data_IF_421078454854
#
_entry.id   IF_421078454854
#
_cell.length_a   1.000
_cell.length_b   1.000
_cell.length_c   1.000
_cell.angle_alpha   90.00
_cell.angle_beta   90.00
_cell.angle_gamma   90.00
#
_symmetry.space_group_name_H-M   'P 1'
#
loop_
_entity.id
_entity.type
_entity.pdbx_description
1 polymer ?
#
# COMPACT_ATOMS: atom_id res chain seq x y z
N UNK A 1 -4.48 10.75 10.54
CA UNK A 1 -3.61 11.03 10.33
C UNK A 1 -2.95 10.81 8.93
N UNK A 2 -2.63 11.78 7.62
CA UNK A 2 -2.99 11.63 6.29
C UNK A 2 -1.76 11.81 6.16
N UNK A 3 -0.85 10.55 6.35
CA UNK A 3 0.38 10.41 5.90
C UNK A 3 1.01 10.30 4.63
N UNK A 4 0.01 10.59 3.40
CA UNK A 4 0.20 10.49 2.15
C UNK A 4 0.90 12.34 1.42
N UNK A 5 0.49 13.27 2.49
CA UNK A 5 0.63 14.70 2.52
C UNK A 5 2.12 14.83 2.67
N UNK A 6 2.78 13.89 3.41
CA UNK A 6 4.24 14.28 3.80
C UNK A 6 4.79 12.95 3.13
N UNK A 7 4.00 12.30 2.08
CA UNK A 7 5.39 10.88 1.55
C UNK A 7 5.81 11.74 0.19
N UNK A 8 6.78 10.75 -0.26
CA UNK A 8 7.62 11.05 -1.29
C UNK A 8 7.54 9.89 -2.33
N UNK A 9 8.24 10.19 -3.53
CA UNK A 9 8.87 9.17 -4.25
C UNK A 9 9.69 8.48 -3.69
N UNK A 10 10.04 7.15 -3.81
CA UNK A 10 10.87 6.24 -3.10
C UNK A 10 10.16 5.54 -1.34
N UNK A 11 9.57 6.46 -0.53
CA UNK A 11 8.93 5.76 0.48
C UNK A 11 8.49 4.51 0.20
N UNK A 12 8.50 3.59 1.36
CA UNK A 12 7.78 2.15 1.12
C UNK A 12 6.60 2.21 2.38
N UNK A 13 5.51 1.57 1.46
CA UNK A 13 4.26 1.81 2.11
C UNK A 13 3.56 0.21 2.01
N UNK A 14 2.89 -0.39 2.75
CA UNK A 14 2.17 -2.02 2.31
C UNK A 14 1.25 -1.63 2.03
N UNK A 15 0.46 -2.20 1.46
CA UNK A 15 -1.01 -2.28 0.53
C UNK A 15 -1.51 -3.19 2.07
N UNK A 16 -3.20 -2.42 2.38
CA UNK A 16 -3.75 -2.92 3.32
C UNK A 16 -5.00 -3.60 2.74
N UNK A 17 -5.48 -2.91 1.61
CA UNK A 17 -6.59 -3.25 1.11
C UNK A 17 -6.64 -3.20 -0.37
N UNK A 18 -6.88 -4.72 -1.09
CA UNK A 18 -6.38 -5.32 -1.95
C UNK A 18 -8.04 -5.33 -3.07
N UNK A 19 -8.95 -4.88 -2.33
CA UNK A 19 -10.52 -4.52 -3.38
C UNK A 19 -10.46 -3.24 -3.60
N UNK A 20 -9.76 -3.73 -5.48
CA UNK A 20 -9.60 -2.50 -6.17
C UNK A 20 -10.77 -3.02 -7.36
N UNK A 21 -11.51 -1.56 -7.26
CA UNK A 21 -13.08 -1.67 -8.34
C UNK A 21 -12.21 -1.99 -9.74
N UNK A 22 -11.64 -1.38 -9.96
CA UNK A 22 -10.67 -1.35 -11.50
C UNK A 22 -10.07 -2.74 -11.27
N UNK A 23 -9.91 -3.92 -11.38
CA UNK A 23 -9.68 -5.22 -11.19
C UNK A 23 -10.82 -5.45 -11.91
N UNK A 24 -12.69 -5.18 -11.73
CA UNK A 24 -13.62 -5.39 -12.51
C UNK A 24 -13.88 -4.94 -13.68
N UNK A 25 -12.81 -4.14 -14.41
CA UNK A 25 -12.91 -2.87 -15.67
C UNK A 25 -12.27 -4.03 -16.95
N UNK A 26 -13.30 -4.19 -17.76
CA UNK A 26 -12.68 -5.09 -18.91
C UNK A 26 -11.21 -4.55 -19.58
N UNK A 27 -11.78 -3.34 -20.06
CA UNK A 27 -10.26 -2.50 -20.42
C UNK A 27 -8.96 -2.89 -19.52
N UNK A 28 -9.10 -2.67 -18.11
CA UNK A 28 -7.88 -3.04 -17.46
C UNK A 28 -7.50 -4.69 -17.65
N UNK A 29 -8.63 -5.57 -17.67
CA UNK A 29 -8.36 -7.00 -17.85
C UNK A 29 -7.69 -7.32 -19.11
N UNK A 30 -8.44 -6.74 -19.84
CA UNK A 30 -8.01 -6.85 -21.42
C UNK A 30 -6.44 -6.13 -21.65
N UNK A 31 -5.99 -4.95 -21.49
CA UNK A 31 -4.72 -4.74 -21.03
C UNK A 31 -3.66 -5.30 -20.30
N UNK A 32 -4.11 -6.20 -19.59
CA UNK A 32 -3.21 -7.09 -18.29
C UNK A 32 -2.96 -5.86 -17.45
N UNK A 33 -3.63 -5.43 -16.52
CA UNK A 33 -3.59 -4.38 -16.27
C UNK A 33 -3.25 -4.77 -14.50
N UNK A 34 -2.32 -4.58 -13.56
CA UNK A 34 -1.56 -5.57 -12.53
C UNK A 34 -2.28 -4.57 -11.50
N UNK A 35 -2.52 -5.30 -10.07
CA UNK A 35 -3.15 -4.35 -9.00
C UNK A 35 -2.07 -4.80 -7.70
N UNK A 36 -2.19 -3.65 -6.33
CA UNK A 36 -1.25 -4.01 -5.73
C UNK A 36 -1.95 -5.49 -4.96
N UNK A 37 -1.54 -6.29 -4.38
CA UNK A 37 -1.69 -7.42 -3.29
C UNK A 37 -1.97 -6.92 -2.14
N UNK A 38 -2.73 -7.45 -1.33
CA UNK A 38 -2.45 -7.13 0.40
C UNK A 38 -1.23 -7.90 1.08
N UNK A 39 -0.78 -6.45 1.97
CA UNK A 39 0.30 -7.25 2.95
C UNK A 39 1.90 -6.84 1.77
N UNK A 40 1.71 -6.87 0.72
CA UNK A 40 2.68 -6.73 -0.08
C UNK A 40 3.77 -5.13 0.37
N UNK A 41 4.70 -5.14 0.05
CA UNK A 41 5.48 -3.59 0.01
C UNK A 41 5.72 -3.23 -1.00
N UNK A 42 5.57 -2.02 -1.16
CA UNK A 42 5.77 -1.13 -2.56
C UNK A 42 6.59 0.28 -1.78
N UNK A 43 7.44 0.82 -3.59
CA UNK A 43 7.35 1.95 -3.42
C UNK A 43 6.97 2.68 -4.12
N UNK A 44 6.70 4.34 -3.56
CA UNK A 44 5.76 5.44 -4.35
C UNK A 44 6.85 5.74 -5.32
N UNK A 45 5.98 5.41 -6.86
CA UNK A 45 6.45 6.60 -8.06
C UNK A 45 6.28 7.54 -7.71
N UNK A 46 4.67 8.03 -7.68
CA UNK A 46 4.50 9.22 -7.73
C UNK A 46 3.38 9.40 -7.07
N UNK A 47 2.93 10.38 -6.21
CA UNK A 47 1.58 10.90 -5.62
C UNK A 47 1.40 12.15 -6.05
N UNK A 48 -0.03 12.26 -6.07
CA UNK A 48 -0.97 13.12 -6.84
C UNK A 48 -2.35 13.30 -6.48
N UNK A 49 -2.92 14.40 -6.17
CA UNK A 49 -4.07 14.60 -6.36
C UNK A 49 -4.87 14.58 -7.80
N UNK A 50 -5.76 13.65 -7.86
CA UNK A 50 -6.56 13.34 -8.71
C UNK A 50 -8.11 14.68 -8.67
N UNK A 51 -8.00 15.45 -9.48
CA UNK A 51 -9.51 16.71 -9.56
C UNK A 51 -10.39 16.03 -10.32
N UNK A 52 -9.92 15.34 -10.79
CA UNK A 52 -11.17 14.45 -11.47
C UNK A 52 -11.88 13.31 -10.31
N UNK A 53 -10.89 12.59 -9.88
CA UNK A 53 -11.33 11.67 -8.88
C UNK A 53 -11.88 12.16 -7.81
N UNK A 54 -11.57 13.86 -7.12
CA UNK A 54 -11.51 14.18 -5.97
C UNK A 54 -10.82 13.65 -4.61
N UNK A 55 -10.02 12.83 -5.39
CA UNK A 55 -8.78 11.81 -4.36
C UNK A 55 -7.20 11.86 -4.26
N UNK A 56 -6.48 11.52 -3.34
CA UNK A 56 -5.20 11.30 -3.83
C UNK A 56 -5.34 10.28 -4.07
N UNK A 57 -3.98 10.22 -5.12
CA UNK A 57 -3.89 8.54 -6.25
C UNK A 57 -2.07 8.32 -5.48
N UNK A 58 -1.66 7.33 -6.00
CA UNK A 58 -0.67 7.21 -6.28
C UNK A 58 -0.20 6.24 -7.47
N UNK A 59 1.26 6.26 -7.73
CA UNK A 59 1.35 5.05 -8.73
C UNK A 59 2.50 4.19 -7.89
N UNK A 60 3.23 3.24 -7.88
CA UNK A 60 3.79 2.42 -7.77
C UNK A 60 5.04 1.81 -8.48
N UNK A 61 6.58 2.13 -8.01
CA UNK A 61 7.73 1.58 -8.82
C UNK A 61 7.47 0.12 -9.08
N UNK A 62 6.83 -0.71 -8.59
CA UNK A 62 6.57 -2.20 -8.90
C UNK A 62 5.91 -2.62 -9.86
N UNK A 63 4.55 -1.78 -9.78
CA UNK A 63 3.02 -1.50 -11.07
C UNK A 63 3.16 -0.54 -11.56
N UNK A 64 3.89 -0.92 -12.74
CA UNK A 64 4.06 -0.06 -14.23
C UNK A 64 2.82 -1.26 -15.26
N UNK A 65 2.05 0.03 -15.59
CA UNK A 65 0.44 -0.73 -15.97
C UNK A 65 0.99 0.02 -17.04
N UNK A 66 -0.13 -0.24 -18.74
CA UNK A 66 -0.23 0.59 -19.80
C UNK A 66 -1.31 1.40 -19.65
N UNK A 67 -1.02 2.48 -20.28
CA UNK A 67 -2.50 3.42 -20.49
C UNK A 67 -3.37 2.71 -21.19
N UNK A 68 -4.48 2.91 -20.79
CA UNK A 68 -5.59 2.68 -20.82
C UNK A 68 -7.13 3.85 -20.55
N UNK A 69 -7.49 3.60 -21.47
CA UNK A 69 -8.79 4.63 -21.93
C UNK A 69 -10.02 4.10 -20.85
N UNK A 70 -10.44 5.42 -19.80
CA UNK A 70 -11.63 4.65 -19.66
C UNK A 70 -12.90 6.28 -19.80
N UNK A 71 -13.21 5.71 -20.22
CA UNK A 71 -14.69 7.37 -20.76
C UNK A 71 -15.33 7.00 -18.80
N UNK A 72 -15.39 8.33 -18.53
CA UNK A 72 -15.41 9.46 -18.90
C UNK A 72 -13.57 9.83 -18.72
N UNK A 73 -12.60 9.29 -17.81
CA UNK A 73 -11.12 9.68 -17.83
C UNK A 73 -10.38 10.03 -18.82
N UNK A 74 -9.64 10.61 -18.79
CA UNK A 74 -8.45 10.60 -20.27
C UNK A 74 -8.09 9.76 -19.75
N UNK A 75 -7.14 9.17 -21.18
CA UNK A 75 -6.36 7.36 -21.42
C UNK A 75 -4.85 8.34 -20.41
N UNK A 76 -4.66 6.70 -20.05
CA UNK A 76 -3.04 7.10 -18.76
C UNK A 76 -3.46 6.02 -18.01
N UNK A 77 -1.98 5.75 -17.26
CA UNK A 77 -1.80 4.65 -16.40
C UNK A 77 -2.92 4.70 -15.24
N UNK A 78 -3.36 3.72 -14.86
CA UNK A 78 -3.90 3.54 -13.75
C UNK A 78 -3.24 4.09 -12.42
N UNK A 79 -4.44 4.78 -11.72
CA UNK A 79 -3.46 5.14 -10.19
C UNK A 79 -4.54 4.42 -9.17
N UNK A 80 -3.81 4.12 -8.04
CA UNK A 80 -4.43 3.35 -6.58
C UNK A 80 -4.52 4.26 -5.34
N UNK A 81 -6.02 4.44 -4.82
CA UNK A 81 -6.03 5.37 -4.41
C UNK A 81 -5.47 5.18 -2.82
N UNK A 82 -5.05 6.37 -1.88
CA UNK A 82 -3.95 6.39 -1.20
C UNK A 82 -4.31 5.54 0.71
N UNK A 83 -5.78 5.58 0.60
CA UNK A 83 -6.21 4.92 1.67
C UNK A 83 -6.25 3.73 1.50
N UNK A 84 -5.32 2.82 0.85
CA UNK A 84 -5.57 1.44 0.28
C UNK A 84 -4.32 1.02 1.17
N UNK A 85 -3.39 2.06 1.15
CA UNK A 85 -1.81 1.91 1.68
C UNK A 85 -1.52 2.41 3.71
N UNK A 86 -0.74 2.04 3.55
CA UNK A 86 -0.03 3.09 4.99
C UNK A 86 1.67 2.38 5.08
N UNK A 87 2.02 3.67 5.70
CA UNK A 87 3.37 3.95 5.44
C UNK A 87 4.18 2.50 6.32
N UNK A 88 5.20 2.16 5.78
CA UNK A 88 5.72 1.61 6.03
C UNK A 88 7.46 1.80 7.67
N UNK A 89 6.45 2.39 8.43
CA UNK A 89 7.49 3.27 9.81
C UNK A 89 8.26 1.83 9.85
N UNK A 90 9.75 2.49 9.89
CA UNK A 90 10.72 1.96 9.93
C UNK A 90 10.72 1.89 11.67
N UNK A 91 10.50 1.17 12.23
CA UNK A 91 10.33 0.89 14.01
C UNK A 91 12.19 0.53 14.64
N UNK A 92 12.64 1.51 14.86
CA UNK A 92 13.95 1.41 15.51
C UNK A 92 14.10 0.05 16.66
N UNK A 93 12.97 -0.04 16.98
CA UNK A 93 12.79 -1.19 18.32
C UNK A 93 13.05 -2.69 17.49
N UNK A 94 13.88 -3.22 18.14
CA UNK A 94 14.36 -4.65 17.77
C UNK A 94 13.01 -5.29 18.54
N UNK A 95 12.35 -6.18 17.68
CA UNK A 95 11.56 -6.81 17.97
C UNK A 95 11.49 -8.50 18.77
N UNK A 96 13.37 -8.25 19.09
CA UNK A 96 14.42 -8.89 20.26
C UNK A 96 13.16 -8.71 21.83
N UNK A 97 12.91 -7.56 21.90
CA UNK A 97 12.38 -6.69 23.60
C UNK A 97 11.10 -7.43 23.45
N UNK A 98 10.75 -7.35 22.96
CA UNK A 98 9.40 -8.28 22.94
C UNK A 98 9.46 -9.50 23.17
N UNK A 99 10.39 -9.97 22.19
CA UNK A 99 10.65 -11.57 22.73
C UNK A 99 10.77 -12.09 23.80
N UNK A 100 11.71 -11.16 24.00
CA UNK A 100 12.61 -11.60 25.78
C UNK A 100 11.22 -11.51 26.82
N UNK A 101 10.53 -10.28 26.94
CA UNK A 101 9.66 -10.01 27.77
C UNK A 101 8.73 -11.10 28.08
N UNK A 102 8.26 -11.77 26.44
CA UNK A 102 7.14 -12.93 26.35
C UNK A 102 7.52 -14.36 27.01
N UNK A 103 9.02 -14.44 27.19
CA UNK A 103 9.51 -15.44 27.68
C UNK A 103 10.30 -15.32 28.93
N UNK A 104 10.21 -14.19 29.45
CA UNK A 104 10.59 -14.35 30.93
C UNK A 104 8.80 -14.67 31.50
N UNK A 105 7.91 -13.96 31.09
CA UNK A 105 6.51 -14.09 31.18
C UNK A 105 6.15 -15.77 31.52
N UNK A 106 6.88 -16.13 30.42
CA UNK A 106 6.17 -17.82 30.21
C UNK A 106 6.71 -18.48 31.57
N UNK A 107 8.29 -17.92 31.59
CA UNK A 107 9.15 -18.81 32.65
C UNK A 107 8.49 -18.70 34.29
N UNK A 108 7.99 -17.11 34.09
CA UNK A 108 7.50 -17.18 35.87
C UNK A 108 6.03 -17.58 35.81
N UNK A 109 5.57 -18.18 35.25
CA UNK A 109 3.90 -19.18 35.11
C UNK A 109 4.45 -20.53 35.20
N UNK A 110 5.83 -21.32 34.67
CA UNK A 110 6.58 -22.59 35.24
C UNK A 110 6.41 -22.92 36.63
N UNK A 111 7.06 -21.91 37.08
CA UNK A 111 8.01 -21.72 38.53
C UNK A 111 6.68 -21.18 39.65
N UNK A 112 5.12 -21.15 39.03
CA UNK A 112 3.84 -21.15 40.02
C UNK A 112 3.34 -21.82 39.95
N UNK A 113 3.30 -23.35 38.82
CA UNK A 113 2.80 -24.47 39.12
C UNK A 113 3.61 -25.14 39.85
#
# INVERSE_FOLDING_TARGET
MNWFLTAKAGDKIVCINDADRGKAWPTCRAAGCRFPEKGRIYSIRQIAYSDFKGHWCLRLVEIVNPDVTFPPYRPGEPTFHVRRFRPLVSRPTDISIFTDLLKRAAQSQKERA
#
